data_IF_849896251905
#
_entry.id   IF_849896251905
#
_cell.length_a   1.000
_cell.length_b   1.000
_cell.length_c   1.000
_cell.angle_alpha   90.00
_cell.angle_beta   90.00
_cell.angle_gamma   90.00
#
_symmetry.space_group_name_H-M   'P 1'
#
loop_
_entity.id
_entity.type
_entity.pdbx_description
1 polymer ?
#
# COMPACT_ATOMS: atom_id res chain seq x y z
N UNK A 1 -10.89 28.07 -8.17
CA UNK A 1 -10.99 27.03 -7.39
C UNK A 1 -11.19 26.70 -6.24
N UNK A 2 -10.73 27.50 -5.59
CA UNK A 2 -11.03 28.10 -4.20
C UNK A 2 -12.77 27.72 -3.48
N UNK A 3 -13.52 28.46 -4.90
CA UNK A 3 -15.19 27.64 -4.44
C UNK A 3 -15.59 26.37 -4.16
N UNK A 4 -14.64 25.68 -4.53
CA UNK A 4 -15.20 24.02 -4.22
C UNK A 4 -14.98 23.62 -3.03
N UNK A 5 -15.99 23.17 -2.04
CA UNK A 5 -15.91 22.56 -0.97
C UNK A 5 -15.94 21.18 -1.18
N UNK A 6 -14.22 20.81 -0.07
CA UNK A 6 -14.06 19.35 -0.77
C UNK A 6 -14.45 19.30 1.13
N UNK A 7 -14.49 17.74 1.49
CA UNK A 7 -14.59 16.89 2.46
C UNK A 7 -13.86 15.70 2.53
N UNK A 8 -12.38 15.88 3.02
CA UNK A 8 -11.19 14.59 2.81
C UNK A 8 -11.68 13.55 4.01
N UNK A 9 -11.46 12.00 3.78
CA UNK A 9 -11.60 11.38 3.81
C UNK A 9 -10.09 10.42 3.65
N UNK A 10 -9.59 10.18 5.03
CA UNK A 10 -8.47 8.94 4.67
C UNK A 10 -7.41 9.17 6.34
N UNK A 11 -6.81 8.24 6.02
CA UNK A 11 -5.95 7.98 7.70
C UNK A 11 -4.57 7.83 7.24
N UNK A 12 -3.77 7.12 6.36
CA UNK A 12 -2.33 6.67 6.28
C UNK A 12 -1.31 7.45 5.74
N UNK A 13 -0.03 7.55 5.30
CA UNK A 13 0.34 8.54 4.87
C UNK A 13 0.48 8.46 3.72
N UNK A 14 -0.35 7.51 2.63
CA UNK A 14 -0.51 7.44 1.34
C UNK A 14 -1.03 8.37 1.12
N UNK A 15 -2.39 8.83 1.72
CA UNK A 15 -2.58 10.23 1.63
C UNK A 15 -2.78 11.71 2.21
N UNK A 16 -1.97 12.08 2.40
CA UNK A 16 -1.27 13.03 2.96
C UNK A 16 -0.83 13.91 1.73
N UNK A 17 -0.06 13.35 0.38
CA UNK A 17 0.18 14.43 -0.49
C UNK A 17 -1.18 14.52 -0.67
N UNK A 18 -1.91 13.75 -1.11
CA UNK A 18 -3.75 13.91 -2.08
C UNK A 18 -3.91 15.44 -0.71
N UNK A 19 -4.14 15.30 0.31
CA UNK A 19 -5.20 16.43 1.49
C UNK A 19 -3.89 17.29 0.72
N UNK A 20 -2.52 17.26 1.53
CA UNK A 20 -1.94 18.86 1.02
C UNK A 20 -2.09 19.40 0.05
N UNK A 21 -2.28 18.53 -1.04
CA UNK A 21 -2.60 19.36 -2.30
C UNK A 21 -3.99 20.09 -2.45
N UNK A 22 -4.93 19.38 -2.11
CA UNK A 22 -6.70 19.39 -2.04
C UNK A 22 -6.28 21.06 -1.15
N UNK A 23 -5.76 21.11 0.01
CA UNK A 23 -5.94 22.52 0.87
C UNK A 23 -5.14 23.53 0.22
N UNK A 24 -4.15 23.21 -0.60
CA UNK A 24 -3.43 24.32 -1.93
C UNK A 24 -5.10 24.65 -3.00
N UNK A 25 -5.08 23.85 -3.24
CA UNK A 25 -5.93 23.97 -4.38
C UNK A 25 -7.90 24.65 -3.98
N UNK A 26 -7.90 23.97 -3.49
CA UNK A 26 -9.83 23.87 -3.12
C UNK A 26 -9.85 24.25 -2.19
N UNK A 27 -11.03 24.55 -1.35
CA UNK A 27 -11.34 24.55 0.09
C UNK A 27 -12.09 23.61 0.73
N UNK A 28 -11.12 22.61 1.85
CA UNK A 28 -11.06 21.75 2.70
C UNK A 28 -11.95 22.13 3.63
N UNK A 29 -13.20 21.49 4.01
CA UNK A 29 -13.61 22.02 4.90
C UNK A 29 -13.90 21.14 6.25
N UNK A 30 -13.45 20.16 5.88
CA UNK A 30 -13.38 19.20 7.01
C UNK A 30 -12.63 17.89 6.50
N UNK A 31 -12.07 17.32 7.61
CA UNK A 31 -11.59 15.82 7.28
C UNK A 31 -11.76 14.92 8.17
N UNK A 32 -12.13 13.67 7.82
CA UNK A 32 -12.56 12.52 8.20
C UNK A 32 -11.39 11.75 7.83
N UNK A 33 -10.76 10.62 9.56
CA UNK A 33 -10.09 9.94 9.28
C UNK A 33 -9.94 8.83 10.65
N UNK A 34 -9.99 7.73 10.62
CA UNK A 34 -9.53 6.60 11.94
C UNK A 34 -9.60 7.41 12.95
N UNK A 35 -10.28 6.79 14.55
CA UNK A 35 -9.64 6.97 15.66
C UNK A 35 -8.15 6.69 15.65
N UNK A 36 -7.40 7.80 16.81
CA UNK A 36 -5.74 8.15 17.14
C UNK A 36 -5.65 5.74 18.14
N UNK A 37 -4.66 5.26 17.64
CA UNK A 37 -4.63 4.46 18.19
C UNK A 37 -2.96 3.98 18.74
N UNK A 38 -3.03 2.58 19.71
CA UNK A 38 -1.58 3.04 20.10
C UNK A 38 -0.60 2.46 19.02
N UNK A 39 0.49 2.96 18.94
CA UNK A 39 1.70 2.82 18.06
C UNK A 39 2.74 2.71 18.70
N UNK A 40 3.50 1.81 18.31
CA UNK A 40 5.03 1.40 18.91
C UNK A 40 4.95 0.02 19.90
N UNK A 41 6.38 0.14 20.10
CA UNK A 41 6.71 -1.12 21.26
C UNK A 41 5.85 -0.09 22.78
N UNK A 42 5.74 1.32 23.18
CA UNK A 42 5.15 1.82 24.09
C UNK A 42 3.62 2.04 24.16
N UNK A 43 2.70 1.51 23.02
CA UNK A 43 1.45 1.81 22.95
C UNK A 43 1.28 3.09 23.34
N UNK A 44 1.43 4.33 23.22
CA UNK A 44 1.31 5.63 23.13
C UNK A 44 0.39 5.94 22.03
N UNK A 45 -1.08 6.41 22.20
CA UNK A 45 -1.71 7.07 21.43
C UNK A 45 -1.02 7.44 20.28
N UNK A 46 -1.35 7.62 19.05
CA UNK A 46 -0.71 8.41 17.85
C UNK A 46 -1.66 8.47 16.93
N UNK A 47 -1.45 10.30 16.40
CA UNK A 47 -2.88 10.39 15.31
C UNK A 47 -2.27 10.14 14.33
N UNK A 48 -3.35 10.12 13.48
CA UNK A 48 -3.04 9.53 12.20
C UNK A 48 -2.41 10.33 11.53
N UNK A 49 -1.37 10.29 10.27
CA UNK A 49 -0.75 11.08 9.52
C UNK A 49 -1.71 12.28 8.90
N UNK A 50 -2.90 11.80 8.46
CA UNK A 50 -4.15 13.31 7.87
C UNK A 50 -4.51 13.53 9.58
N UNK A 51 -4.80 13.20 10.32
CA UNK A 51 -5.09 14.25 11.63
C UNK A 51 -3.98 15.16 12.03
N UNK A 52 -2.58 14.55 11.95
CA UNK A 52 -1.41 15.81 11.60
C UNK A 52 -1.37 16.44 10.75
N UNK A 53 -1.72 16.57 9.71
CA UNK A 53 -1.82 17.71 8.82
C UNK A 53 -3.13 18.63 8.54
N UNK A 54 -4.15 17.81 8.97
CA UNK A 54 -5.46 18.33 9.25
C UNK A 54 -5.77 19.56 10.23
N UNK A 55 -4.80 19.66 11.39
CA UNK A 55 -4.41 20.40 12.34
C UNK A 55 -3.45 21.70 11.92
N UNK A 56 -2.60 21.09 11.35
CA UNK A 56 -1.53 22.02 10.98
C UNK A 56 -1.98 23.09 10.30
N UNK A 57 -3.06 23.10 9.53
CA UNK A 57 -3.74 23.73 8.48
C UNK A 57 -5.40 24.13 9.30
N UNK A 58 -5.59 24.17 10.48
CA UNK A 58 -6.52 24.10 11.06
C UNK A 58 -7.99 23.72 10.46
N UNK A 59 -7.54 22.62 10.05
CA UNK A 59 -9.22 21.99 9.19
C UNK A 59 -9.96 21.68 10.27
N UNK A 60 -11.25 21.00 10.31
CA UNK A 60 -11.97 20.61 11.76
C UNK A 60 -11.72 19.04 11.65
N UNK A 61 -11.62 18.03 12.26
CA UNK A 61 -11.16 16.58 12.40
C UNK A 61 -12.58 15.73 12.91
N UNK A 62 -12.48 15.36 12.21
CA UNK A 62 -13.92 13.82 12.89
C UNK A 62 -12.86 12.57 13.31
N UNK A 63 -13.93 11.59 13.92
CA UNK A 63 -12.48 10.06 14.10
C UNK A 63 -14.21 9.21 14.13
N UNK A 64 -14.98 9.46 12.97
CA UNK A 64 -15.69 7.99 13.45
C UNK A 64 -15.44 6.71 13.92
N UNK A 65 -16.08 5.95 15.03
CA UNK A 65 -15.72 4.63 14.47
C UNK A 65 -15.98 3.55 13.44
N UNK A 66 -17.11 3.87 13.54
CA UNK A 66 -18.19 3.67 12.23
C UNK A 66 -18.86 4.53 11.53
N UNK A 67 -18.66 5.22 10.92
CA UNK A 67 -19.15 6.31 9.99
C UNK A 67 -20.72 5.87 9.87
N UNK A 68 -21.39 4.73 9.12
CA UNK A 68 -22.39 4.77 8.88
C UNK A 68 -23.48 4.59 9.80
N UNK A 69 -22.80 4.62 10.97
CA UNK A 69 -23.53 4.63 12.52
C UNK A 69 -23.74 5.86 12.97
N UNK A 70 -23.14 6.72 12.85
CA UNK A 70 -22.60 8.24 13.02
C UNK A 70 -23.18 9.18 12.74
N UNK A 71 -24.54 9.07 13.81
CA UNK A 71 -25.59 10.34 13.08
C UNK A 71 -24.87 11.63 13.01
N UNK A 72 -24.08 12.05 14.25
CA UNK A 72 -23.62 13.20 14.37
C UNK A 72 -22.26 13.57 13.19
N UNK A 73 -21.53 12.54 12.95
CA UNK A 73 -20.96 13.15 11.75
C UNK A 73 -21.66 12.79 10.53
N UNK A 74 -22.44 11.94 10.33
CA UNK A 74 -23.49 12.42 8.97
C UNK A 74 -24.55 13.28 9.10
N UNK A 75 -24.97 13.90 10.28
CA UNK A 75 -25.54 15.36 10.12
C UNK A 75 -24.16 16.64 10.01
N UNK A 76 -23.15 15.89 10.61
CA UNK A 76 -22.30 17.29 9.80
C UNK A 76 -21.77 17.25 8.67
N UNK A 77 -21.66 16.24 7.69
CA UNK A 77 -21.71 16.60 6.74
C UNK A 77 -22.69 16.85 5.47
N UNK A 78 -24.04 16.85 6.00
CA UNK A 78 -25.24 16.89 5.32
C UNK A 78 -24.63 18.67 5.66
N UNK A 79 -24.66 19.05 6.80
CA UNK A 79 -24.48 20.84 7.32
C UNK A 79 -23.50 21.80 6.09
N UNK A 80 -22.58 20.95 5.77
CA UNK A 80 -21.13 21.11 5.49
C UNK A 80 -21.47 20.89 3.78
N UNK A 81 -22.55 20.30 3.23
CA UNK A 81 -22.69 20.03 1.69
C UNK A 81 -21.89 20.26 0.50
N UNK A 82 -20.98 19.63 0.87
CA UNK A 82 -19.40 19.93 0.09
C UNK A 82 -19.78 19.39 -1.41
N UNK A 83 -19.03 19.93 -2.22
CA UNK A 83 -19.44 19.61 -3.85
C UNK A 83 -18.59 17.90 -3.88
N UNK A 84 -17.67 17.59 -3.86
CA UNK A 84 -17.15 16.56 -3.74
C UNK A 84 -16.70 15.65 -1.77
N UNK A 85 -17.00 15.21 -1.60
CA UNK A 85 -16.27 13.85 -1.00
C UNK A 85 -14.86 13.06 -1.47
N UNK A 86 -13.41 13.50 -1.32
CA UNK A 86 -12.67 12.69 -1.83
C UNK A 86 -12.11 12.03 -0.74
N UNK A 87 -12.07 10.21 -0.89
CA UNK A 87 -11.79 9.32 -0.09
C UNK A 87 -10.05 8.41 -0.36
N UNK A 88 -9.16 8.89 0.32
CA UNK A 88 -8.00 7.69 0.00
C UNK A 88 -7.41 7.14 1.21
N UNK A 89 -7.92 5.94 1.10
CA UNK A 89 -7.40 4.47 2.24
C UNK A 89 -7.74 5.45 3.73
N UNK A 90 -9.39 5.82 3.62
CA UNK A 90 -9.86 5.80 4.84
C UNK A 90 -10.18 4.64 5.82
N UNK A 91 -10.12 3.43 4.82
CA UNK A 91 -10.42 2.08 5.83
C UNK A 91 -11.93 2.14 6.50
N UNK A 92 -12.90 2.72 6.12
CA UNK A 92 -14.51 2.50 6.42
C UNK A 92 -15.65 2.52 5.23
N UNK A 93 -16.04 1.84 5.14
CA UNK A 93 -17.29 1.85 3.70
C UNK A 93 -18.17 2.70 3.69
N UNK A 94 -18.62 3.81 2.78
CA UNK A 94 -19.66 4.79 2.96
C UNK A 94 -21.31 4.17 3.22
N UNK A 95 -21.85 4.53 3.79
CA UNK A 95 -23.55 4.24 3.12
C UNK A 95 -24.06 4.94 1.94
N UNK A 96 -24.45 4.58 1.54
CA UNK A 96 -25.28 4.95 0.46
C UNK A 96 -25.97 6.16 1.13
N UNK A 97 -26.27 6.42 2.39
CA UNK A 97 -26.45 7.64 2.92
C UNK A 97 -25.74 8.97 2.67
N UNK A 98 -24.46 8.87 2.99
CA UNK A 98 -23.15 9.12 3.00
C UNK A 98 -22.79 9.54 1.33
N UNK A 99 -22.91 8.81 0.23
CA UNK A 99 -22.58 8.54 -0.93
C UNK A 99 -23.25 9.34 -1.58
N UNK A 100 -24.88 10.08 -1.25
CA UNK A 100 -25.54 10.95 -1.66
C UNK A 100 -25.78 12.05 -1.55
N UNK A 101 -24.84 12.46 -0.21
CA UNK A 101 -24.32 13.99 0.14
C UNK A 101 -23.84 14.71 -1.12
N UNK A 102 -22.50 14.65 -0.82
CA UNK A 102 -21.77 15.68 -2.05
C UNK A 102 -22.46 15.79 -3.14
N UNK A 103 -22.73 17.45 -3.90
CA UNK A 103 -23.23 17.43 -5.14
C UNK A 103 -22.62 16.93 -6.56
N UNK A 104 -21.55 16.70 -6.41
CA UNK A 104 -20.85 15.93 -7.49
C UNK A 104 -20.10 14.31 -7.26
N UNK A 105 -20.38 14.34 -6.24
CA UNK A 105 -20.46 12.26 -5.64
C UNK A 105 -18.92 12.32 -4.69
N UNK A 106 -18.90 11.29 -4.08
CA UNK A 106 -17.65 11.04 -3.33
C UNK A 106 -16.69 9.80 -4.73
N UNK A 107 -15.61 10.55 -4.71
CA UNK A 107 -14.29 10.18 -5.59
C UNK A 107 -13.35 9.27 -4.37
N UNK A 108 -13.11 8.24 -4.92
CA UNK A 108 -11.69 7.46 -3.92
C UNK A 108 -10.61 7.26 -4.89
N UNK A 109 -9.64 7.42 -4.31
CA UNK A 109 -8.08 7.13 -5.25
C UNK A 109 -7.59 6.04 -4.79
N UNK A 110 -7.78 5.16 -6.14
CA UNK A 110 -7.63 3.59 -5.20
C UNK A 110 -5.92 3.30 -6.23
N UNK A 111 -5.11 3.17 -5.47
CA UNK A 111 -3.31 2.73 -6.09
C UNK A 111 -3.63 1.09 -6.72
N UNK A 112 -4.13 1.16 -7.96
CA UNK A 112 -4.04 0.46 -8.95
C UNK A 112 -5.05 0.98 -10.15
N UNK A 113 -4.29 -0.18 -11.62
CA UNK A 113 -5.10 0.13 -12.62
C UNK A 113 -6.28 -1.06 -12.28
N UNK A 114 -7.30 -0.23 -12.12
CA UNK A 114 -8.72 -1.15 -11.96
C UNK A 114 -9.15 -1.37 -13.61
N UNK A 115 -10.24 -2.51 -13.47
CA UNK A 115 -10.59 -2.97 -12.75
C UNK A 115 -9.60 -4.32 -11.82
N UNK A 116 -8.33 -4.21 -12.30
CA UNK A 116 -7.37 -5.76 -11.50
C UNK A 116 -7.17 -4.76 -10.49
N UNK A 117 -6.80 -5.56 -9.17
CA UNK A 117 -6.36 -5.20 -7.84
C UNK A 117 -7.02 -4.20 -7.00
N UNK A 118 -8.74 -4.46 -6.99
CA UNK A 118 -9.66 -4.01 -6.37
C UNK A 118 -9.03 -4.36 -4.50
N UNK A 119 -9.83 -3.65 -3.45
CA UNK A 119 -9.35 -4.12 -2.10
C UNK A 119 -8.02 -3.81 -1.67
N UNK A 120 -7.81 -3.99 -0.50
CA UNK A 120 -7.27 -3.73 0.79
C UNK A 120 -5.48 -3.23 0.28
N UNK A 121 -4.68 -3.82 -0.63
CA UNK A 121 -3.11 -4.19 -0.67
C UNK A 121 -3.29 -4.15 -2.28
N UNK A 122 -3.64 -3.69 -3.01
CA UNK A 122 -3.20 -3.25 -4.35
C UNK A 122 -1.60 -3.19 -4.83
N UNK A 123 -1.20 -2.97 -4.13
CA UNK A 123 0.73 -2.39 -4.28
C UNK A 123 0.90 -3.39 -4.49
N UNK A 124 1.17 -3.80 -3.22
CA UNK A 124 1.76 -5.57 -2.68
C UNK A 124 1.50 -6.41 -3.26
N UNK A 125 0.11 -6.60 -4.10
CA UNK A 125 -0.24 -7.67 -4.94
C UNK A 125 0.31 -7.48 -6.51
N UNK A 126 0.22 -6.33 -6.87
CA UNK A 126 0.85 -5.97 -8.08
C UNK A 126 2.49 -6.17 -8.45
N UNK A 127 3.13 -6.01 -7.02
CA UNK A 127 4.68 -6.56 -7.01
C UNK A 127 4.29 -8.10 -7.04
N UNK A 128 3.90 -8.96 -6.27
CA UNK A 128 3.53 -9.99 -5.57
C UNK A 128 3.59 -11.16 -6.86
N UNK A 129 2.41 -10.30 -7.67
CA UNK A 129 2.17 -11.25 -9.08
C UNK A 129 3.30 -10.30 -10.23
N UNK A 130 4.27 -10.00 -10.11
CA UNK A 130 5.04 -9.83 -10.99
C UNK A 130 4.68 -8.62 -12.54
N UNK A 131 3.83 -8.48 -11.96
CA UNK A 131 3.20 -6.75 -12.79
C UNK A 131 4.65 -6.31 -13.59
N UNK A 132 4.52 -5.67 -14.61
CA UNK A 132 5.35 -4.46 -15.17
C UNK A 132 4.66 -3.34 -14.83
N UNK A 133 3.72 -2.89 -14.75
CA UNK A 133 3.47 -1.67 -14.55
C UNK A 133 2.27 -2.00 -13.31
N UNK A 134 2.04 -0.34 -12.96
CA UNK A 134 0.90 -0.12 -11.61
C UNK A 134 0.17 1.24 -12.36
N UNK A 135 -0.43 1.41 -11.45
CA UNK A 135 -0.98 2.62 -11.71
C UNK A 135 -1.97 3.07 -10.23
N UNK A 136 -2.33 4.49 -10.34
CA UNK A 136 -3.74 4.64 -9.71
C UNK A 136 -4.76 4.83 -10.77
N UNK A 137 -6.08 4.52 -10.16
CA UNK A 137 -7.19 5.09 -10.62
C UNK A 137 -8.10 5.78 -9.65
N UNK A 138 -8.61 7.35 -10.24
CA UNK A 138 -9.90 7.85 -9.48
C UNK A 138 -10.98 6.98 -10.09
N UNK A 139 -12.20 7.22 -9.28
CA UNK A 139 -13.55 6.55 -9.70
C UNK A 139 -14.44 7.29 -8.63
N UNK A 140 -15.62 6.96 -8.97
CA UNK A 140 -16.82 6.86 -8.25
C UNK A 140 -17.04 5.88 -6.94
N UNK A 141 -17.24 6.22 -6.28
CA UNK A 141 -17.41 5.74 -5.04
C UNK A 141 -19.07 4.95 -5.30
N UNK A 142 -19.24 3.43 -4.84
CA UNK A 142 -20.46 3.25 -5.12
C UNK A 142 -20.61 2.05 -3.53
N UNK A 143 -21.73 1.26 -3.19
CA UNK A 143 -21.95 0.43 -2.59
C UNK A 143 -20.87 -0.93 -1.90
N UNK A 144 -20.09 -1.13 -3.32
CA UNK A 144 -19.10 -2.20 -3.73
C UNK A 144 -18.19 -2.04 -3.39
N UNK A 145 -17.02 -2.89 -3.12
CA UNK A 145 -15.74 -2.51 -3.19
C UNK A 145 -14.84 -2.30 -4.17
N UNK A 146 -14.42 -1.33 -4.36
CA UNK A 146 -13.82 -0.50 -5.71
C UNK A 146 -14.62 -1.05 -7.31
N UNK A 147 -16.07 -0.97 -7.05
CA UNK A 147 -16.42 -1.77 -8.18
C UNK A 147 -17.55 -0.22 -9.04
N UNK A 148 -17.42 0.61 -8.78
CA UNK A 148 -17.53 2.15 -9.04
C UNK A 148 -16.76 2.39 -10.28
N UNK A 149 -17.73 3.67 -10.89
CA UNK A 149 -17.49 3.92 -12.53
C UNK A 149 -15.81 4.78 -12.67
N UNK A 150 -14.91 4.43 -13.30
CA UNK A 150 -13.86 4.84 -13.28
C UNK A 150 -13.47 6.28 -13.93
N UNK A 151 -12.58 7.09 -13.76
CA UNK A 151 -13.13 8.35 -14.04
C UNK A 151 -10.87 8.49 -14.90
N UNK A 152 -10.05 8.93 -14.15
CA UNK A 152 -8.93 8.84 -14.32
C UNK A 152 -7.68 7.90 -14.32
N UNK A 153 -7.10 7.63 -14.81
CA UNK A 153 -6.04 6.64 -14.47
C UNK A 153 -4.38 6.85 -15.01
N UNK A 154 -3.71 6.91 -14.16
CA UNK A 154 -2.19 7.27 -14.50
C UNK A 154 -1.09 6.02 -14.59
N UNK A 155 -0.38 5.68 -14.98
CA UNK A 155 0.12 4.47 -15.02
C UNK A 155 1.94 4.60 -14.84
N UNK A 156 2.47 3.45 -13.95
CA UNK A 156 3.61 3.69 -13.49
C UNK A 156 4.45 2.51 -13.35
N UNK A 157 5.62 2.70 -14.20
CA UNK A 157 6.17 1.07 -14.54
C UNK A 157 7.09 0.88 -13.16
N UNK A 158 6.72 -0.60 -12.91
CA UNK A 158 7.20 -1.40 -11.85
C UNK A 158 8.83 -1.73 -12.34
N UNK A 159 10.12 -1.24 -11.97
CA UNK A 159 11.39 -1.28 -12.11
C UNK A 159 11.38 -2.98 -11.61
N UNK A 160 12.64 -3.38 -12.20
CA UNK A 160 12.97 -4.85 -11.58
C UNK A 160 12.77 -5.32 -10.18
N UNK A 161 13.73 -4.41 -9.59
CA UNK A 161 14.14 -4.52 -8.39
C UNK A 161 12.75 -3.48 -7.38
N UNK A 162 12.64 -2.99 -7.85
CA UNK A 162 11.28 -1.76 -6.86
C UNK A 162 10.50 -3.24 -5.99
N UNK A 163 10.27 -2.44 -5.00
CA UNK A 163 10.26 -2.52 -4.00
C UNK A 163 8.39 -2.24 -3.40
N UNK A 164 7.60 -2.66 -2.84
CA UNK A 164 6.33 -2.32 -2.80
C UNK A 164 6.29 -0.79 -1.72
N UNK A 165 7.56 -0.51 -1.02
CA UNK A 165 7.23 0.63 -0.47
C UNK A 165 8.04 1.81 -1.60
N UNK A 166 8.87 1.16 -2.45
CA UNK A 166 9.08 2.32 -3.56
C UNK A 166 8.31 2.78 -4.64
N UNK A 167 7.67 1.43 -5.07
CA UNK A 167 6.17 1.72 -5.77
C UNK A 167 4.60 2.79 -4.70
N UNK A 168 5.07 2.36 -3.44
CA UNK A 168 3.97 3.29 -2.63
C UNK A 168 4.24 4.42 -2.35
N UNK A 169 5.18 5.09 -2.72
CA UNK A 169 5.95 6.49 -2.96
C UNK A 169 5.45 7.15 -3.66
N UNK A 170 6.02 6.38 -4.94
CA UNK A 170 5.94 6.88 -6.47
C UNK A 170 4.07 6.82 -6.31
N UNK A 171 3.19 6.23 -6.05
CA UNK A 171 2.06 6.11 -6.43
C UNK A 171 1.22 6.87 -5.39
N UNK A 172 1.36 7.46 -4.33
CA UNK A 172 0.97 8.36 -3.53
C UNK A 172 1.70 9.91 -4.03
N UNK A 173 2.37 10.04 -4.26
CA UNK A 173 2.30 11.91 -5.47
C UNK A 173 1.73 11.56 -6.00
N UNK A 174 2.14 10.84 -7.43
CA UNK A 174 1.42 10.68 -8.68
C UNK A 174 -0.32 10.60 -8.79
N UNK A 175 -0.67 10.19 -7.47
CA UNK A 175 -2.29 10.08 -7.41
C UNK A 175 -2.54 11.37 -6.72
N UNK A 176 -1.86 12.22 -6.21
CA UNK A 176 -2.48 13.54 -5.54
C UNK A 176 -2.95 14.50 -6.57
N UNK A 177 -1.71 14.65 -8.33
CA UNK A 177 -1.83 14.85 -9.23
C UNK A 177 -3.10 14.72 -10.00
N UNK A 178 -3.48 13.37 -10.41
CA UNK A 178 -4.30 12.74 -10.80
C UNK A 178 -6.22 13.29 -10.09
N UNK A 179 -5.93 13.32 -8.73
CA UNK A 179 -7.28 13.90 -7.85
C UNK A 179 -7.32 15.36 -8.09
N UNK A 180 -6.60 15.99 -8.23
CA UNK A 180 -7.05 17.54 -8.66
C UNK A 180 -7.24 17.24 -10.17
N UNK A 181 -6.99 16.89 -11.20
CA UNK A 181 -7.24 16.83 -12.68
C UNK A 181 -8.75 16.36 -12.38
N UNK A 182 -8.99 15.22 -11.74
CA UNK A 182 -10.23 14.30 -11.81
C UNK A 182 -10.90 15.53 -11.18
N UNK A 183 -11.08 16.62 -10.24
CA UNK A 183 -12.20 17.21 -9.55
C UNK A 183 -12.00 18.34 -10.58
N UNK A 184 -11.13 18.71 -11.07
CA UNK A 184 -11.38 20.01 -11.94
C UNK A 184 -12.10 19.42 -13.39
N UNK A 185 -11.78 18.18 -14.14
CA UNK A 185 -12.02 17.80 -15.15
C UNK A 185 -14.11 17.55 -14.92
N UNK A 186 -14.07 17.01 -13.52
CA UNK A 186 -15.55 16.74 -13.38
C UNK A 186 -16.22 18.26 -13.32
N UNK A 187 -16.03 19.25 -12.70
CA UNK A 187 -16.94 20.21 -12.73
C UNK A 187 -16.83 21.08 -14.01
N UNK A 188 -15.98 21.06 -14.79
CA UNK A 188 -15.39 21.00 -16.32
C UNK A 188 -16.41 20.13 -17.00
N UNK A 189 -16.89 19.76 -16.84
CA UNK A 189 -17.84 18.14 -17.35
C UNK A 189 -16.84 17.35 -18.51
N UNK A 190 -15.76 17.68 -18.52
CA UNK A 190 -14.46 16.87 -19.91
C UNK A 190 -14.63 15.56 -19.36
N UNK A 191 -14.70 14.96 -18.32
CA UNK A 191 -14.37 13.80 -17.70
C UNK A 191 -15.85 12.69 -18.14
N UNK A 192 -15.62 11.90 -18.95
CA UNK A 192 -16.52 10.65 -19.27
C UNK A 192 -16.45 9.22 -18.02
N UNK A 193 -17.41 8.92 -17.39
CA UNK A 193 -17.69 7.86 -16.66
C UNK A 193 -17.54 6.49 -17.45
N UNK A 194 -16.54 5.58 -16.89
CA UNK A 194 -16.56 4.26 -17.72
C UNK A 194 -16.30 3.15 -16.75
N UNK A 195 -17.53 2.25 -17.00
CA UNK A 195 -17.86 1.21 -16.30
C UNK A 195 -16.59 0.10 -16.67
N UNK A 196 -16.36 -0.23 -14.96
CA UNK A 196 -15.41 -1.28 -14.85
C UNK A 196 -15.97 -2.60 -15.41
N UNK A 197 -15.23 -3.24 -16.53
CA UNK A 197 -15.71 -4.42 -17.26
C UNK A 197 -15.62 -5.57 -16.24
N UNK A 198 -16.53 -6.55 -16.39
CA UNK A 198 -16.43 -7.95 -15.33
C UNK A 198 -14.95 -8.39 -15.88
N UNK A 199 -14.59 -8.85 -16.95
CA UNK A 199 -13.17 -9.29 -17.38
C UNK A 199 -12.42 -8.45 -16.46
N UNK A 200 -10.94 -9.50 -16.29
CA UNK A 200 -9.69 -9.62 -15.49
C UNK A 200 -10.09 -8.58 -13.80
N UNK A 201 -10.86 -8.90 -13.64
CA UNK A 201 -11.21 -8.45 -12.17
C UNK A 201 -10.13 -9.43 -11.44
N UNK A 202 -8.87 -8.78 -10.50
CA UNK A 202 -8.19 -9.36 -9.62
C UNK A 202 -8.68 -8.30 -8.21
N UNK A 203 -8.58 -9.51 -7.08
CA UNK A 203 -8.75 -9.12 -5.60
C UNK A 203 -7.77 -8.99 -4.97
N UNK A 204 -7.16 -7.82 -4.19
CA UNK A 204 -6.24 -8.11 -3.62
C UNK A 204 -6.41 -8.06 -2.14
N UNK A 205 -6.21 -9.08 -1.34
CA UNK A 205 -6.63 -9.27 -0.25
C UNK A 205 -5.76 -8.79 0.32
N UNK A 206 -6.02 -8.21 2.19
CA UNK A 206 -5.28 -7.50 2.89
C UNK A 206 -4.15 -8.52 3.69
N UNK A 207 -3.16 -7.97 3.34
CA UNK A 207 -1.94 -8.48 3.99
C UNK A 207 -1.47 -9.31 5.39
N UNK A 208 -1.30 -10.23 6.04
CA UNK A 208 -1.00 -10.94 7.21
C UNK A 208 0.46 -11.18 7.53
N UNK A 209 0.74 -11.50 8.41
CA UNK A 209 2.43 -11.57 8.71
C UNK A 209 2.53 -13.07 8.45
N UNK A 210 1.51 -14.00 8.41
CA UNK A 210 1.76 -15.20 7.98
C UNK A 210 2.52 -15.29 6.44
N UNK A 211 1.88 -14.38 5.49
CA UNK A 211 2.31 -14.24 4.08
C UNK A 211 3.33 -14.35 3.59
N UNK A 212 4.45 -13.64 4.91
CA UNK A 212 5.45 -13.56 5.00
C UNK A 212 6.49 -14.69 5.14
N UNK A 213 5.47 -15.93 5.01
CA UNK A 213 6.91 -17.23 5.68
C UNK A 213 7.38 -17.34 4.36
N UNK A 214 8.52 -17.51 3.54
CA UNK A 214 9.23 -17.84 2.71
C UNK A 214 8.61 -19.82 2.56
N UNK A 215 8.43 -20.17 1.11
CA UNK A 215 8.19 -21.16 1.07
C UNK A 215 9.76 -22.01 -0.08
N UNK A 216 10.57 -22.38 0.28
CA UNK A 216 12.03 -22.29 -0.33
C UNK A 216 11.58 -23.56 -1.66
N UNK A 217 10.40 -24.03 -1.88
CA UNK A 217 9.62 -24.97 -3.05
C UNK A 217 9.30 -24.42 -3.81
N UNK A 218 9.57 -22.65 -3.80
CA UNK A 218 9.04 -22.17 -4.51
C UNK A 218 10.30 -21.67 -5.60
N UNK A 219 9.94 -21.09 -7.04
CA UNK A 219 10.77 -20.66 -7.74
C UNK A 219 11.97 -19.43 -7.10
N UNK A 220 12.53 -19.53 -7.79
CA UNK A 220 13.64 -18.07 -7.34
C UNK A 220 12.95 -16.64 -7.63
N UNK A 221 12.36 -16.51 -8.33
CA UNK A 221 12.00 -15.36 -9.36
C UNK A 221 10.08 -15.57 -8.36
N UNK A 222 9.48 -16.20 -7.93
CA UNK A 222 8.54 -15.75 -7.01
C UNK A 222 8.70 -16.18 -5.70
N UNK A 223 10.06 -16.26 -5.06
CA UNK A 223 10.16 -15.91 -3.71
C UNK A 223 11.25 -14.16 -3.85
N UNK A 224 11.73 -13.72 -4.96
CA UNK A 224 11.95 -12.19 -4.97
C UNK A 224 11.26 -11.69 -5.00
N UNK A 225 9.89 -12.04 -5.72
CA UNK A 225 8.53 -11.06 -5.98
C UNK A 225 7.50 -11.27 -4.94
N UNK A 226 8.19 -11.90 -3.56
CA UNK A 226 6.95 -12.18 -2.09
C UNK A 226 7.98 -10.60 -1.56
N UNK A 227 8.95 -11.21 -1.13
CA UNK A 227 10.57 -10.26 -1.01
C UNK A 227 10.07 -8.47 -0.71
N UNK A 228 10.04 -8.25 -2.29
CA UNK A 228 9.76 -7.28 -2.90
C UNK A 228 8.53 -6.58 -2.66
N UNK A 229 7.75 -7.64 -2.50
CA UNK A 229 6.15 -7.00 -2.61
C UNK A 229 5.73 -6.89 -1.00
N UNK A 230 6.63 -7.91 0.22
CA UNK A 230 6.32 -7.71 1.83
C UNK A 230 7.12 -6.59 2.22
N UNK A 231 8.38 -5.90 1.19
CA UNK A 231 9.07 -4.92 1.55
C UNK A 231 7.97 -3.61 1.70
N UNK A 232 8.08 -2.78 2.64
CA UNK A 232 8.57 -2.75 4.15
C UNK A 232 7.55 -3.63 5.14
N UNK A 233 6.50 -3.83 4.76
CA UNK A 233 5.52 -4.72 5.90
C UNK A 233 4.57 -5.67 5.01
N UNK A 234 4.64 -6.63 5.76
CA UNK A 234 4.78 -7.53 7.02
C UNK A 234 6.56 -8.23 6.85
N UNK A 235 6.88 -7.77 5.46
CA UNK A 235 8.29 -8.65 5.75
C UNK A 235 8.14 -10.04 5.21
N UNK A 236 8.55 -10.38 4.41
CA UNK A 236 9.33 -11.65 4.35
C UNK A 236 10.26 -12.35 5.03
N UNK A 237 10.34 -13.49 4.92
CA UNK A 237 11.18 -14.46 6.28
C UNK A 237 11.31 -16.03 6.53
N UNK A 238 12.46 -16.21 6.63
CA UNK A 238 12.15 -17.55 7.05
C UNK A 238 12.95 -17.90 8.84
N UNK A 239 12.84 -19.40 9.04
CA UNK A 239 13.88 -19.75 10.35
C UNK A 239 15.00 -20.18 9.53
N UNK A 240 16.25 -19.67 10.35
CA UNK A 240 17.28 -19.81 10.98
C UNK A 240 17.92 -20.71 12.45
N UNK A 241 17.84 -21.62 12.64
CA UNK A 241 18.45 -22.05 13.41
C UNK A 241 17.58 -21.80 15.02
N UNK A 242 16.32 -21.80 14.88
CA UNK A 242 15.20 -21.62 15.67
C UNK A 242 14.70 -19.77 15.70
N UNK A 243 15.62 -19.14 14.74
CA UNK A 243 15.19 -18.04 15.00
C UNK A 243 14.42 -17.38 13.47
N UNK A 244 13.58 -16.57 14.06
CA UNK A 244 13.34 -15.58 12.63
C UNK A 244 14.14 -14.69 11.86
N UNK A 245 14.29 -15.18 10.66
CA UNK A 245 15.40 -14.61 10.01
C UNK A 245 14.42 -13.57 8.90
N UNK A 246 14.37 -12.50 9.20
CA UNK A 246 13.67 -11.64 8.15
C UNK A 246 14.57 -11.00 7.03
N UNK A 247 14.01 -11.09 5.60
CA UNK A 247 14.72 -10.83 4.32
C UNK A 247 13.96 -9.61 4.07
N UNK A 248 14.85 -8.77 3.14
CA UNK A 248 14.10 -7.43 2.98
C UNK A 248 14.83 -7.43 1.26
N UNK A 249 15.79 -7.56 0.64
CA UNK A 249 16.27 -7.84 -0.35
C UNK A 249 17.09 -8.86 -0.66
N UNK A 250 17.27 -8.95 -1.66
CA UNK A 250 17.70 -10.34 -2.79
C UNK A 250 17.22 -9.70 -3.78
N UNK A 251 18.32 -11.18 -4.66
CA UNK A 251 18.39 -10.95 -5.97
C UNK A 251 18.89 -12.36 -6.95
N UNK A 252 18.24 -12.88 -8.64
CA UNK A 252 18.08 -13.71 -8.86
C UNK A 252 19.82 -14.22 -9.65
N UNK A 253 19.76 -15.26 -9.23
CA UNK A 253 21.53 -15.52 -9.82
C UNK A 253 21.20 -16.27 -11.02
N UNK A 254 21.71 -16.20 -12.28
CA UNK A 254 21.56 -17.24 -13.28
C UNK A 254 22.24 -18.49 -12.85
N UNK A 255 22.76 -18.80 -12.10
CA UNK A 255 23.05 -20.21 -11.72
C UNK A 255 21.98 -21.19 -10.99
N UNK A 256 22.63 -22.29 -11.08
CA UNK A 256 21.43 -23.40 -11.07
C UNK A 256 21.92 -24.37 -9.97
N UNK A 257 21.30 -25.25 -8.98
CA UNK A 257 21.54 -25.88 -7.70
C UNK A 257 20.91 -27.10 -7.69
N UNK A 258 21.85 -28.81 -7.39
CA UNK A 258 20.92 -30.04 -7.09
C UNK A 258 20.81 -30.03 -5.83
N UNK A 259 20.90 -29.11 -4.92
CA UNK A 259 20.79 -29.03 -3.51
C UNK A 259 19.11 -28.88 -3.41
N UNK A 260 18.82 -29.40 -2.04
CA UNK A 260 17.35 -29.40 -1.42
C UNK A 260 17.51 -27.57 -1.42
N UNK A 261 16.14 -27.10 -1.52
CA UNK A 261 15.48 -26.19 -1.22
C UNK A 261 15.72 -25.39 0.07
N UNK A 262 16.40 -24.38 -0.06
CA UNK A 262 16.29 -23.64 1.50
C UNK A 262 17.67 -23.77 1.97
N UNK A 263 18.74 -24.68 1.20
CA UNK A 263 20.67 -25.40 2.04
C UNK A 263 20.74 -23.93 1.32
N UNK A 264 21.74 -23.29 2.21
CA UNK A 264 22.46 -22.08 2.46
C UNK A 264 23.83 -22.96 1.48
N UNK A 265 23.95 -22.13 0.13
CA UNK A 265 25.26 -22.65 -0.46
C UNK A 265 26.26 -22.15 -0.39
N UNK A 266 26.12 -21.19 -0.26
CA UNK A 266 27.49 -19.73 0.28
C UNK A 266 27.09 -18.26 0.51
N UNK A 267 27.94 -17.94 1.78
CA UNK A 267 27.94 -16.79 2.86
C UNK A 267 28.73 -16.36 2.51
N UNK A 268 29.07 -14.94 1.73
CA UNK A 268 29.86 -14.11 1.41
C UNK A 268 29.85 -12.15 1.52
N UNK A 269 30.13 -11.43 0.93
CA UNK A 269 30.29 -10.45 1.53
C UNK A 269 29.02 -9.94 0.24
N UNK A 270 29.10 -10.62 -0.48
CA UNK A 270 27.92 -10.45 -1.63
C UNK A 270 26.39 -11.01 -1.47
N UNK A 271 26.37 -11.58 0.12
CA UNK A 271 25.11 -12.22 0.53
C UNK A 271 24.46 -13.52 0.60
N UNK A 272 24.18 -14.07 1.25
CA UNK A 272 23.48 -15.54 1.00
C UNK A 272 23.14 -16.42 -0.01
N UNK A 273 23.70 -17.40 -0.72
CA UNK A 273 23.12 -17.66 -1.88
C UNK A 273 22.49 -18.84 -1.40
N UNK A 274 21.61 -19.27 -1.56
CA UNK A 274 20.27 -19.91 -1.27
C UNK A 274 19.17 -20.95 -2.34
N UNK A 275 19.62 -22.16 -2.44
CA UNK A 275 19.43 -23.13 -3.45
C UNK A 275 17.15 -22.58 -3.57
N UNK A 276 16.91 -22.75 -4.72
CA UNK A 276 15.31 -22.50 -4.81
C UNK A 276 14.95 -23.52 -5.38
N UNK A 277 13.94 -24.00 -6.03
CA UNK A 277 13.37 -25.29 -6.60
C UNK A 277 13.73 -24.92 -8.28
N UNK A 278 14.69 -23.92 -8.98
CA UNK A 278 15.18 -23.60 -9.90
C UNK A 278 15.96 -23.06 -10.16
N UNK A 279 16.54 -22.64 -9.11
CA UNK A 279 18.22 -21.91 -9.62
C UNK A 279 18.55 -21.27 -7.55
N UNK A 280 19.33 -20.26 -8.19
CA UNK A 280 19.70 -20.04 -6.59
C UNK A 280 19.34 -18.09 -6.38
N UNK A 281 19.17 -17.83 -5.35
CA UNK A 281 18.81 -16.47 -4.78
C UNK A 281 19.73 -16.20 -4.11
N UNK A 282 20.13 -15.12 -3.94
CA UNK A 282 21.24 -14.30 -3.34
C UNK A 282 20.41 -13.25 -2.18
N UNK A 283 20.33 -13.32 -0.96
CA UNK A 283 20.02 -12.91 -0.06
C UNK A 283 21.06 -11.54 0.32
N UNK A 284 20.29 -10.14 -0.14
CA UNK A 284 21.40 -9.01 0.42
C UNK A 284 21.37 -8.38 1.57
N UNK A 285 19.93 -8.32 2.08
CA UNK A 285 19.58 -7.81 3.42
C UNK A 285 18.69 -8.55 4.48
N UNK A 286 19.29 -8.09 5.60
CA UNK A 286 18.10 -9.19 6.92
C UNK A 286 18.28 -8.26 7.99
N UNK A 287 17.16 -9.01 8.58
CA UNK A 287 17.26 -8.62 10.41
C UNK A 287 16.83 -10.05 11.52
N UNK A 288 18.04 -10.23 12.09
CA UNK A 288 17.80 -11.14 12.79
C UNK A 288 16.73 -10.25 14.25
N UNK A 289 16.02 -11.28 15.15
CA UNK A 289 15.73 -10.81 15.96
C UNK A 289 16.90 -9.89 17.49
N UNK A 290 16.17 -8.69 17.88
CA UNK A 290 16.87 -8.04 18.43
C UNK A 290 17.56 -6.94 17.74
N UNK A 291 18.38 -7.28 16.57
CA UNK A 291 18.81 -6.81 15.80
C UNK A 291 18.29 -5.81 14.83
N UNK A 292 19.35 -4.34 14.47
CA UNK A 292 18.75 -3.34 13.09
C UNK A 292 19.04 -4.40 11.79
N UNK A 293 18.07 -3.67 10.82
CA UNK A 293 18.18 -4.05 9.62
C UNK A 293 19.44 -3.80 9.56
N UNK A 294 20.29 -4.98 8.65
CA UNK A 294 21.52 -4.31 7.81
C UNK A 294 22.12 -5.12 6.40
N UNK A 295 22.63 -4.90 5.70
CA UNK A 295 23.59 -5.68 4.95
C UNK A 295 23.89 -6.81 5.04
N UNK A 296 23.90 -8.26 4.70
CA UNK A 296 24.57 -9.19 5.01
C UNK A 296 25.93 -8.92 5.18
N UNK A 297 27.06 -8.15 4.25
CA UNK A 297 28.10 -8.14 4.39
C UNK A 297 28.26 -7.22 5.87
N UNK A 298 27.87 -6.28 6.12
CA UNK A 298 28.32 -5.80 8.04
C UNK A 298 27.89 -7.00 8.95
N UNK A 299 26.56 -7.91 8.51
CA UNK A 299 26.02 -9.35 9.42
C UNK A 299 27.24 -9.45 9.71
N UNK A 300 27.98 -10.76 8.81
CA UNK A 300 28.61 -11.49 8.80
C UNK A 300 30.02 -10.81 9.07
N UNK A 301 30.41 -10.12 9.36
CA UNK A 301 31.24 -9.08 10.33
C UNK A 301 32.04 -9.75 12.04
N UNK A 302 30.47 -9.52 11.88
CA UNK A 302 30.45 -10.41 13.65
C UNK A 302 29.60 -11.54 13.99
N UNK A 303 29.14 -11.70 13.24
CA UNK A 303 28.38 -13.20 12.88
C UNK A 303 28.50 -14.04 12.35
N UNK A 304 28.61 -15.11 12.47
CA UNK A 304 28.88 -16.74 11.72
C UNK A 304 27.43 -17.26 10.67
N UNK A 305 27.60 -17.38 9.51
CA UNK A 305 26.40 -17.85 9.05
C UNK A 305 26.69 -19.11 8.69
N UNK A 306 25.60 -20.47 9.00
CA UNK A 306 26.52 -21.78 8.51
C UNK A 306 25.72 -22.20 7.29
N UNK A 307 27.20 -22.42 5.94
CA UNK A 307 26.70 -23.41 5.17
C UNK A 307 26.52 -24.70 4.92
N UNK A 308 25.37 -24.99 3.86
CA UNK A 308 24.86 -26.46 4.18
C UNK A 308 23.58 -26.50 4.90
N UNK A 309 23.47 -25.82 5.78
CA UNK A 309 21.76 -25.58 6.62
C UNK A 309 20.78 -25.25 5.84
N UNK A 310 19.93 -26.09 6.19
CA UNK A 310 18.30 -25.49 5.28
C UNK A 310 17.82 -24.89 6.34
N UNK A 311 16.94 -23.71 5.39
CA UNK A 311 16.39 -22.89 6.25
C UNK A 311 14.85 -23.08 5.75
N UNK A 312 14.14 -22.94 6.94
CA UNK A 312 13.03 -22.61 6.99
C UNK A 312 12.68 -24.42 7.70
N UNK A 313 13.39 -24.72 8.22
CA UNK A 313 13.37 -26.19 9.32
C UNK A 313 13.47 -25.80 10.78
#
# INVERSE_FOLDING_TARGET
>A
MKDTTIVFMGTPDFAVPSLKKLIEKFNVKAVFTQPDRPKGRGKKLAMSAIKEVALENNIEVYQPIKLKNDEICIKKLKEINPDFIIVVAFGQILSKEVLDIPKYGCINLHASLLPKYRGAAPINWAIIKGEKESGNTTMFMDEGLDTGDMLLKNTVKIEDNMTAGELHDILMESGSELLVSTIEGLKEGTIKREKQKRENIIYASMLNKQMGKIDWNKTSKEINLLIRGLNPWPVAYTQYKNQTMKIYNSSILKESSNKTPGTILKVSREGIKVATRDGILSITTVQFPGKKLMKVEEYIKGHNIEEGLVLGE
#
